data_IF_481374428131
#
_entry.id   IF_481374428131
#
_cell.length_a   1.000
_cell.length_b   1.000
_cell.length_c   1.000
_cell.angle_alpha   90.00
_cell.angle_beta   90.00
_cell.angle_gamma   90.00
#
_symmetry.space_group_name_H-M   'P 1'
#
loop_
_entity.id
_entity.type
_entity.pdbx_description
1 polymer ?
#
# COMPACT_ATOMS: atom_id res chain seq x y z
N UNK A 1 -15.82 -25.43 -1.42
CA UNK A 1 -15.04 -25.01 -0.16
C UNK A 1 -13.22 -25.54 -0.68
N UNK A 2 -13.44 -26.26 -1.89
CA UNK A 2 -11.88 -26.28 -2.27
C UNK A 2 -11.39 -25.27 -2.45
N UNK A 3 -11.83 -24.64 -3.64
CA UNK A 3 -11.66 -23.00 -4.15
C UNK A 3 -10.76 -21.63 -3.09
N UNK A 4 -11.99 -21.94 -1.99
CA UNK A 4 -11.65 -20.64 -0.89
C UNK A 4 -10.44 -21.16 -0.37
N UNK A 5 -9.95 -22.46 -0.04
CA UNK A 5 -9.37 -23.01 0.90
C UNK A 5 -7.84 -22.53 -0.32
N UNK A 6 -7.45 -23.06 -1.16
CA UNK A 6 -6.68 -22.91 -2.44
C UNK A 6 -6.21 -21.35 -2.70
N UNK A 7 -7.61 -20.95 -2.49
CA UNK A 7 -6.87 -18.96 -2.46
C UNK A 7 -6.30 -18.58 -1.84
N UNK A 8 -6.70 -18.81 -0.50
CA UNK A 8 -6.33 -18.56 0.58
C UNK A 8 -4.56 -19.11 0.94
N UNK A 9 -4.27 -20.42 0.79
CA UNK A 9 -3.18 -20.51 1.04
C UNK A 9 -2.01 -19.57 -0.27
N UNK A 10 -2.42 -19.61 -1.48
CA UNK A 10 -2.17 -19.11 -2.42
C UNK A 10 -1.52 -17.45 -1.66
N UNK A 11 -2.52 -17.00 -1.39
CA UNK A 11 -2.25 -15.50 -0.42
C UNK A 11 -1.36 -15.52 0.37
N UNK A 12 -1.15 -16.35 1.21
CA UNK A 12 -0.38 -16.99 2.06
C UNK A 12 1.10 -16.98 1.68
N UNK A 13 1.11 -17.25 0.19
CA UNK A 13 2.35 -17.80 -0.25
C UNK A 13 2.90 -16.00 -0.41
N UNK A 14 1.67 -15.93 -1.56
CA UNK A 14 2.57 -14.61 -1.82
C UNK A 14 3.12 -13.31 -0.85
N UNK A 15 2.05 -13.32 0.01
CA UNK A 15 2.45 -12.37 1.40
C UNK A 15 3.88 -12.82 1.96
N UNK A 16 4.00 -14.02 2.02
CA UNK A 16 5.81 -14.71 2.72
C UNK A 16 6.32 -14.35 1.35
N UNK A 17 6.67 -14.14 0.10
CA UNK A 17 6.92 -13.97 -1.18
C UNK A 17 7.22 -12.20 -1.36
N UNK A 18 6.59 -11.44 -0.86
CA UNK A 18 6.52 -10.19 -0.34
C UNK A 18 7.70 -9.70 0.24
N UNK A 19 8.19 -10.63 1.18
CA UNK A 19 9.45 -10.09 2.11
C UNK A 19 10.41 -11.19 1.87
N UNK A 20 10.74 -11.92 0.49
CA UNK A 20 12.22 -12.62 0.10
C UNK A 20 12.88 -11.41 -0.24
N UNK A 21 13.96 -12.02 0.32
CA UNK A 21 15.33 -11.40 0.68
C UNK A 21 15.76 -11.13 -0.95
N UNK A 22 15.64 -11.80 -1.85
CA UNK A 22 15.56 -11.88 -3.27
C UNK A 22 14.40 -10.71 -4.41
N UNK A 23 15.15 -9.27 -4.53
CA UNK A 23 14.15 -8.80 -5.28
C UNK A 23 13.15 -8.92 -6.57
N UNK A 24 13.49 -10.12 -6.76
CA UNK A 24 13.10 -10.71 -8.19
C UNK A 24 12.04 -11.53 -7.90
N UNK A 25 12.32 -12.65 -6.23
CA UNK A 25 10.73 -13.24 -5.85
C UNK A 25 9.53 -11.92 -5.60
N UNK A 26 10.05 -10.96 -4.93
CA UNK A 26 9.25 -9.77 -4.33
C UNK A 26 8.36 -9.36 -5.62
N UNK A 27 9.16 -8.75 -6.82
CA UNK A 27 8.55 -8.45 -8.06
C UNK A 27 8.01 -9.24 -8.47
N UNK A 28 8.04 -10.90 -8.51
CA UNK A 28 7.32 -12.05 -8.89
C UNK A 28 6.12 -11.91 -8.53
N UNK A 29 5.93 -11.69 -6.58
CA UNK A 29 4.55 -11.34 -5.56
C UNK A 29 4.08 -10.84 -6.18
N UNK A 30 5.04 -9.65 -6.70
CA UNK A 30 4.07 -8.25 -7.05
C UNK A 30 2.78 -8.48 -8.27
N UNK A 31 3.67 -9.08 -9.31
CA UNK A 31 3.46 -9.11 -10.68
C UNK A 31 2.19 -9.98 -10.42
N UNK A 32 2.51 -11.71 -9.37
CA UNK A 32 0.97 -12.65 -9.27
C UNK A 32 -0.68 -11.48 -8.34
N UNK A 33 -0.28 -10.76 -7.47
CA UNK A 33 -1.04 -10.04 -6.93
C UNK A 33 -1.52 -8.88 -8.09
N UNK A 34 -1.22 -8.38 -8.55
CA UNK A 34 -1.77 -7.28 -9.54
C UNK A 34 -2.07 -8.13 -10.62
N UNK A 35 -2.27 -9.43 -10.79
CA UNK A 35 -2.79 -10.15 -11.60
C UNK A 35 -4.45 -10.53 -11.31
N UNK A 36 -4.40 -11.14 -9.76
CA UNK A 36 -5.45 -11.16 -8.90
C UNK A 36 -6.11 -10.02 -8.92
N UNK A 37 -5.91 -8.94 -8.65
CA UNK A 37 -6.30 -7.94 -8.40
C UNK A 37 -7.16 -7.93 -7.34
N UNK A 38 -8.49 -6.90 -7.33
CA UNK A 38 -9.34 -6.96 -6.13
C UNK A 38 -9.88 -7.90 -5.13
N UNK A 39 -9.42 -9.41 -6.21
CA UNK A 39 -9.60 -10.58 -5.39
C UNK A 39 -8.19 -11.42 -3.86
N UNK A 40 -6.96 -10.26 -4.19
CA UNK A 40 -6.20 -10.73 -3.77
C UNK A 40 -5.81 -9.22 -2.48
N UNK A 41 -6.97 -8.11 -2.40
CA UNK A 41 -6.77 -7.40 -1.01
C UNK A 41 -7.24 -7.34 -0.09
N UNK A 42 -6.44 -8.26 0.95
CA UNK A 42 -6.31 -8.49 2.26
C UNK A 42 -5.66 -7.96 3.09
N UNK A 43 -5.96 -8.07 4.28
CA UNK A 43 -4.91 -6.58 4.94
C UNK A 43 -3.72 -7.35 5.19
N UNK A 44 -3.13 -8.59 4.92
CA UNK A 44 -2.26 -9.19 5.19
C UNK A 44 -1.27 -8.39 3.43
N UNK A 45 -2.06 -8.85 2.35
CA UNK A 45 -1.33 -8.09 0.97
C UNK A 45 -1.10 -7.07 1.20
N UNK A 46 -1.57 -6.08 1.50
CA UNK A 46 -1.63 -4.52 1.66
C UNK A 46 -0.57 -3.91 2.54
N UNK A 47 -0.37 -4.76 3.82
CA UNK A 47 0.70 -4.58 4.63
C UNK A 47 1.89 -4.74 3.99
N UNK A 48 2.23 -5.68 3.90
CA UNK A 48 3.05 -6.32 2.68
C UNK A 48 3.49 -5.22 1.48
N UNK A 49 2.73 -4.76 0.77
CA UNK A 49 2.82 -4.25 -0.35
C UNK A 49 3.28 -2.48 0.39
N UNK A 50 2.56 -2.20 1.62
CA UNK A 50 3.01 -0.63 2.02
C UNK A 50 4.65 -0.54 2.55
N UNK A 51 5.22 -2.30 3.03
CA UNK A 51 6.67 -2.27 3.20
C UNK A 51 7.09 -2.21 1.59
N UNK A 52 7.11 -2.88 1.08
CA UNK A 52 7.58 -2.80 0.04
C UNK A 52 7.60 -1.31 -1.06
N UNK A 53 7.08 0.06 -0.53
CA UNK A 53 7.01 1.08 -0.40
C UNK A 53 8.52 1.75 -0.07
N UNK A 54 8.94 0.77 0.62
CA UNK A 54 10.51 1.25 1.47
C UNK A 54 11.51 0.34 0.27
N UNK A 55 11.22 -0.63 0.11
CA UNK A 55 12.11 -1.34 -0.96
C UNK A 55 13.22 -0.90 -1.19
N UNK A 56 15.06 -1.31 -1.17
CA UNK A 56 15.65 -0.71 -1.38
C UNK A 56 15.46 -0.49 -3.32
N UNK A 57 14.75 -1.77 -3.91
CA UNK A 57 14.89 -1.69 -5.31
C UNK A 57 13.93 -0.53 -5.73
N UNK A 58 14.09 -0.18 -6.53
CA UNK A 58 13.47 0.92 -7.29
C UNK A 58 11.95 0.44 -8.17
N UNK A 59 12.66 -0.86 -8.66
CA UNK A 59 11.23 -1.23 -9.37
C UNK A 59 10.61 -2.22 -8.76
N UNK A 60 10.82 -2.45 -7.63
CA UNK A 60 9.95 -3.57 -6.42
C UNK A 60 9.00 -2.29 -6.19
N UNK A 61 9.83 -1.36 -5.57
CA UNK A 61 8.96 0.02 -5.16
C UNK A 61 7.62 0.08 -6.24
N UNK A 62 8.07 0.50 -7.21
CA UNK A 62 7.26 0.84 -8.31
C UNK A 62 5.77 -0.32 -8.67
N UNK A 63 6.54 -1.56 -8.49
CA UNK A 63 5.49 -3.04 -8.71
C UNK A 63 4.14 -2.77 -7.62
N UNK A 64 5.05 -2.44 -5.77
CA UNK A 64 4.09 -2.12 -4.75
C UNK A 64 3.07 -1.42 -5.20
N UNK A 65 3.32 -0.27 -5.68
CA UNK A 65 2.30 1.25 -6.13
C UNK A 65 1.17 0.82 -7.30
N UNK A 66 1.76 0.34 -7.98
CA UNK A 66 0.98 -0.51 -8.99
C UNK A 66 0.14 -1.40 -8.75
N UNK A 67 0.24 -2.24 -7.98
CA UNK A 67 -0.38 -3.45 -7.09
C UNK A 67 -1.54 -2.47 -5.95
N UNK A 68 -1.40 -1.53 -5.48
CA UNK A 68 -2.36 -0.82 -4.62
C UNK A 68 -2.95 0.18 -5.33
N UNK A 69 -2.68 0.36 -6.61
CA UNK A 69 -3.37 1.23 -7.41
C UNK A 69 -4.80 0.34 -8.34
N UNK A 70 -4.09 -0.97 -8.83
CA UNK A 70 -5.19 -1.72 -9.64
C UNK A 70 -6.08 -2.70 -8.41
N UNK A 71 -6.11 -2.86 -6.98
CA UNK A 71 -6.92 -3.08 -6.18
C UNK A 71 -7.85 -2.19 -5.99
N UNK A 72 -8.00 -1.02 -5.89
CA UNK A 72 -8.63 0.16 -6.30
C UNK A 72 -10.00 0.17 -5.24
N UNK A 73 -10.99 0.44 -5.46
CA UNK A 73 -12.30 0.72 -4.82
C UNK A 73 -13.27 -0.78 -4.24
N UNK A 74 -12.81 -1.46 -4.66
CA UNK A 74 -13.51 -2.60 -4.31
C UNK A 74 -12.14 -3.08 -2.88
N UNK A 75 -11.15 -3.00 -2.80
CA UNK A 75 -10.41 -2.85 -2.16
C UNK A 75 -10.86 -2.07 -0.22
N UNK A 76 -11.74 -1.43 -0.15
CA UNK A 76 -11.61 -0.43 0.40
C UNK A 76 -12.59 -1.04 1.77
N UNK A 77 -11.85 -1.76 2.46
CA UNK A 77 -12.26 -2.17 3.82
C UNK A 77 -11.84 -1.21 4.54
N UNK A 78 -12.45 -1.43 6.06
CA UNK A 78 -12.49 -0.58 6.85
C UNK A 78 -10.72 -0.63 7.43
N UNK A 79 -10.57 -1.95 7.09
CA UNK A 79 -9.17 -2.08 7.68
C UNK A 79 -8.11 -1.93 6.50
N UNK A 80 -8.38 -2.13 5.46
CA UNK A 80 -7.42 -1.47 4.47
C UNK A 80 -7.18 0.16 4.44
N UNK A 81 -8.64 0.73 4.86
CA UNK A 81 -8.01 2.48 4.85
C UNK A 81 -7.04 2.80 6.22
N UNK A 82 -7.74 1.88 6.64
CA UNK A 82 -7.05 2.15 8.60
C UNK A 82 -5.62 1.71 8.31
N UNK A 83 -4.79 0.70 7.83
CA UNK A 83 -3.95 0.82 7.16
C UNK A 83 -3.12 1.94 6.34
N UNK A 84 -3.96 2.14 5.67
CA UNK A 84 -3.42 2.97 4.96
C UNK A 84 -3.08 5.08 5.48
N UNK A 85 -4.17 5.30 6.27
CA UNK A 85 -4.63 6.26 7.14
C UNK A 85 -3.51 6.18 7.79
N UNK A 86 -2.81 4.77 9.03
CA UNK A 86 -1.47 4.61 9.74
C UNK A 86 -0.15 4.77 8.39
N UNK A 87 -0.39 4.69 7.23
CA UNK A 87 1.00 4.70 6.73
C UNK A 87 1.15 6.22 6.20
N UNK A 88 0.13 7.16 6.07
CA UNK A 88 -0.06 8.40 6.41
C UNK A 88 0.87 8.88 7.32
N UNK A 89 1.29 8.56 8.16
CA UNK A 89 1.76 8.93 9.60
C UNK A 89 3.37 8.39 9.46
N UNK A 90 4.08 7.71 8.26
CA UNK A 90 5.10 7.03 8.19
C UNK A 90 5.72 8.42 8.40
N UNK A 91 7.04 7.77 8.60
CA UNK A 91 8.40 8.70 8.66
C UNK A 91 8.99 8.77 7.44
N UNK A 92 8.70 7.86 6.46
CA UNK A 92 9.25 7.71 5.11
C UNK A 92 8.44 8.38 3.75
N UNK A 93 8.98 9.45 3.21
CA UNK A 93 7.99 10.28 2.70
C UNK A 93 7.40 9.45 1.13
N UNK A 94 8.25 8.21 0.51
CA UNK A 94 7.68 7.63 -0.31
C UNK A 94 6.75 6.58 0.64
N UNK A 95 6.20 6.29 1.53
CA UNK A 95 4.91 5.80 2.32
C UNK A 95 4.07 6.35 2.24
N UNK A 96 4.23 7.43 2.69
CA UNK A 96 3.36 8.67 2.66
C UNK A 96 2.76 8.35 1.58
N UNK A 97 3.50 9.09 0.58
CA UNK A 97 2.94 9.09 -0.88
C UNK A 97 2.12 8.04 -1.41
N UNK A 98 2.63 6.83 -1.74
CA UNK A 98 2.23 5.81 -2.03
C UNK A 98 0.81 5.09 -1.12
N UNK A 99 0.72 5.90 0.08
CA UNK A 99 -0.17 5.67 0.66
C UNK A 99 -1.46 7.20 0.30
N UNK A 100 -0.73 8.60 0.04
CA UNK A 100 -2.08 8.83 -0.59
C UNK A 100 -2.74 8.82 -2.05
N UNK A 101 -1.67 7.98 -2.97
CA UNK A 101 -2.02 7.31 -4.07
C UNK A 101 -2.70 6.37 -3.66
N UNK A 102 -2.71 5.33 -3.01
CA UNK A 102 -3.72 4.24 -2.69
C UNK A 102 -4.82 5.23 -2.27
N UNK A 103 -5.27 5.95 -1.19
CA UNK A 103 -6.35 6.62 -1.13
C UNK A 103 -7.48 7.14 -1.86
N UNK A 104 -6.02 8.26 -2.85
CA UNK A 104 -7.30 8.29 -4.46
C UNK A 104 -7.43 7.38 -5.16
N UNK A 105 -6.89 6.42 -5.45
CA UNK A 105 -8.03 5.28 -5.95
C UNK A 105 -8.55 4.32 -5.72
N UNK A 106 -8.76 4.32 -3.62
CA UNK A 106 -10.22 3.54 -3.33
C UNK A 106 -11.29 4.73 -3.49
N UNK A 107 -10.83 6.41 -3.62
CA UNK A 107 -11.90 7.25 -4.15
C UNK A 107 -13.05 7.54 -2.60
N UNK A 108 -14.31 8.02 -3.37
CA UNK A 108 -15.15 8.37 -2.33
C UNK A 108 -15.26 7.34 -1.04
N UNK A 109 -15.12 6.19 -0.95
CA UNK A 109 -14.96 4.92 -0.18
C UNK A 109 -13.74 5.42 0.79
N UNK A 110 -12.82 6.40 0.40
CA UNK A 110 -11.71 7.18 1.14
C UNK A 110 -11.72 8.06 1.93
N UNK A 111 -13.18 8.42 1.86
CA UNK A 111 -13.68 9.60 2.28
C UNK A 111 -14.06 9.88 3.33
N UNK A 112 -13.38 9.07 4.47
CA UNK A 112 -13.82 9.34 5.93
C UNK A 112 -13.41 10.45 6.55
N UNK A 113 -13.64 10.46 7.87
CA UNK A 113 -12.92 11.21 8.38
C UNK A 113 -11.88 11.30 8.97
N UNK A 114 -11.64 10.40 9.59
CA UNK A 114 -10.00 9.34 9.89
C UNK A 114 -8.91 9.88 8.61
N UNK A 115 -9.00 9.58 7.57
CA UNK A 115 -8.87 9.98 5.90
C UNK A 115 -8.22 11.16 6.48
N UNK A 116 -9.52 11.90 6.30
CA UNK A 116 -9.03 14.09 6.12
C UNK A 116 -8.22 14.04 6.92
N UNK A 117 -8.53 14.26 8.76
CA UNK A 117 -7.49 13.95 9.39
C UNK A 117 -5.89 13.95 9.09
N UNK A 118 -5.73 12.31 8.72
CA UNK A 118 -5.14 11.57 8.46
C UNK A 118 -4.08 12.68 7.35
N UNK A 119 -4.52 12.97 6.35
CA UNK A 119 -4.00 13.76 5.29
C UNK A 119 -3.59 15.53 5.42
N UNK A 120 -4.79 15.83 6.14
CA UNK A 120 -4.69 17.35 6.97
C UNK A 120 -3.60 17.53 7.42
N UNK A 121 -3.09 16.50 8.83
CA UNK A 121 -1.77 16.35 9.86
C UNK A 121 -0.46 15.95 8.61
N UNK A 122 -0.31 15.21 7.37
CA UNK A 122 0.55 14.75 6.64
C UNK A 122 0.90 16.11 5.80
N UNK A 123 0.23 16.92 5.44
CA UNK A 123 0.46 17.87 5.51
C UNK A 123 1.29 19.46 6.07
N UNK A 124 0.61 19.08 7.25
CA UNK A 124 1.19 20.31 8.78
C UNK A 124 2.53 19.62 8.75
N UNK A 125 3.38 18.12 8.64
CA UNK A 125 4.04 17.90 8.93
C UNK A 125 5.07 18.09 7.82
N UNK A 126 4.75 18.33 6.30
CA UNK A 126 5.01 19.21 5.39
C UNK A 126 5.30 20.33 5.52
N UNK A 127 4.32 20.94 6.52
CA UNK A 127 4.83 22.73 5.93
C UNK A 127 5.84 22.86 7.58
N UNK A 128 5.86 22.36 8.65
CA UNK A 128 6.87 22.04 9.38
C UNK A 128 8.53 21.82 9.22
N UNK A 129 8.49 21.06 7.89
CA UNK A 129 10.04 21.13 7.35
C UNK A 129 10.35 21.81 6.57
N UNK A 130 9.64 22.71 6.16
CA UNK A 130 10.06 23.79 5.03
C UNK A 130 10.86 24.94 5.71
N UNK A 131 11.58 24.90 6.51
CA UNK A 131 12.76 25.51 7.32
C UNK A 131 13.30 26.54 6.29
N UNK A 132 13.53 27.48 6.16
CA UNK A 132 13.96 28.41 4.87
C UNK A 132 15.34 28.36 5.08
N UNK A 133 16.13 28.29 4.03
CA UNK A 133 17.73 27.83 3.88
C UNK A 133 18.30 27.53 2.55
N UNK A 134 17.81 27.86 1.12
CA UNK A 134 18.08 28.60 0.11
C UNK A 134 17.87 29.72 -0.37
N UNK A 135 19.00 30.69 0.29
CA UNK A 135 19.31 32.07 -0.89
C UNK A 135 20.61 31.99 -0.80
#
# INVERSE_FOLDING_TARGET
MGEKVATTEVIGGLVSALRDEDSSVRGGACYALEKMGEKAATTEVIGGLMNLLRDENLSVRWSAREVLEKMGEKAATTEMIGGLVNALRDEDSSVRRGSCYALEKIGEKAATTEVIDGLVQQLQLASVNLAPGER
#
